data_IF_872572876738
#
_entry.id   IF_872572876738
#
_cell.length_a   1.000
_cell.length_b   1.000
_cell.length_c   1.000
_cell.angle_alpha   90.00
_cell.angle_beta   90.00
_cell.angle_gamma   90.00
#
_symmetry.space_group_name_H-M   'P 1'
#
loop_
_entity.id
_entity.type
_entity.pdbx_description
1 polymer ?
#
# COMPACT_ATOMS: atom_id res chain seq x y z
N UNK A 1 -19.00 -11.28 -4.66
CA UNK A 1 -18.27 -11.09 -3.28
C UNK A 1 -17.21 -10.37 -3.78
N UNK A 2 -17.06 -9.26 -3.36
CA UNK A 2 -16.13 -8.36 -3.24
C UNK A 2 -14.57 -8.57 -2.36
N UNK A 3 -13.38 -8.06 -3.03
CA UNK A 3 -12.02 -8.56 -2.70
C UNK A 3 -11.41 -7.05 -2.81
N UNK A 4 -10.26 -7.54 -1.95
CA UNK A 4 -9.52 -6.11 -1.95
C UNK A 4 -8.00 -6.30 -2.40
N UNK A 5 -8.21 -6.50 -3.82
CA UNK A 5 -6.82 -7.15 -4.27
C UNK A 5 -5.48 -6.14 -4.86
N UNK A 6 -6.61 -5.18 -5.59
CA UNK A 6 -5.54 -3.92 -5.74
C UNK A 6 -6.36 -2.49 -5.85
N UNK A 7 -6.26 -1.63 -6.25
CA UNK A 7 -6.81 -0.36 -6.26
C UNK A 7 -7.59 -0.10 -7.03
N UNK A 8 -7.44 -1.15 -8.77
CA UNK A 8 -8.14 -0.84 -9.53
C UNK A 8 -9.55 -1.70 -9.17
N UNK A 9 -9.84 -2.48 -8.28
CA UNK A 9 -11.38 -2.92 -7.83
C UNK A 9 -12.12 -1.95 -7.50
N UNK A 10 -11.48 -0.62 -6.77
CA UNK A 10 -12.22 0.46 -6.36
C UNK A 10 -12.59 1.37 -6.97
N UNK A 11 -14.03 2.19 -6.85
CA UNK A 11 -14.01 3.30 -7.35
C UNK A 11 -13.17 4.22 -6.26
N UNK A 12 -13.20 5.72 -7.07
CA UNK A 12 -12.93 6.72 -6.25
C UNK A 12 -13.53 7.18 -4.96
N UNK A 13 -14.88 7.26 -4.89
CA UNK A 13 -16.24 7.19 -3.77
C UNK A 13 -15.65 6.48 -2.39
N UNK A 14 -15.35 4.55 -2.99
CA UNK A 14 -15.29 3.76 -2.41
C UNK A 14 -13.67 4.38 -1.43
N UNK A 15 -12.45 4.03 -2.26
CA UNK A 15 -11.65 4.86 -1.83
C UNK A 15 -11.84 6.07 -0.31
N UNK A 16 -12.13 6.71 -1.36
CA UNK A 16 -12.19 8.03 -0.41
C UNK A 16 -13.52 8.33 1.37
N UNK A 17 -14.20 6.85 0.93
CA UNK A 17 -15.13 6.54 2.44
C UNK A 17 -14.79 5.52 3.07
N UNK A 18 -13.45 4.83 2.26
CA UNK A 18 -12.41 4.06 3.73
C UNK A 18 -11.37 5.27 4.38
N UNK A 19 -10.65 6.12 3.20
CA UNK A 19 -10.60 7.00 3.93
C UNK A 19 -10.63 8.26 5.59
N UNK A 20 -12.12 8.46 5.03
CA UNK A 20 -12.86 8.86 6.05
C UNK A 20 -13.51 7.97 7.16
N UNK A 21 -14.09 6.79 6.82
CA UNK A 21 -14.04 5.56 7.89
C UNK A 21 -13.14 5.37 8.60
N UNK A 22 -11.83 5.33 8.22
CA UNK A 22 -10.49 4.97 8.95
C UNK A 22 -10.15 6.19 10.22
N UNK A 23 -10.65 7.67 9.80
CA UNK A 23 -10.72 9.23 10.60
C UNK A 23 -11.61 9.17 11.86
N UNK A 24 -13.02 8.20 11.20
CA UNK A 24 -13.72 8.42 12.31
C UNK A 24 -13.73 7.33 13.38
N UNK A 25 -13.12 6.16 12.84
CA UNK A 25 -12.62 4.66 13.96
C UNK A 25 -11.35 5.03 14.83
N UNK A 26 -10.52 6.19 14.13
CA UNK A 26 -9.34 6.47 14.86
C UNK A 26 -9.89 7.11 16.32
N UNK A 27 -10.97 8.44 15.68
CA UNK A 27 -11.38 9.34 16.65
C UNK A 27 -11.86 8.34 17.98
N UNK A 28 -13.04 7.78 17.14
CA UNK A 28 -14.43 6.67 18.48
C UNK A 28 -14.02 5.79 17.86
N UNK A 29 -13.55 4.45 18.54
CA UNK A 29 -13.43 3.26 18.46
C UNK A 29 -14.53 2.25 18.68
N UNK A 30 -14.88 1.23 18.09
CA UNK A 30 -16.05 0.79 17.66
C UNK A 30 -16.08 -0.45 17.55
N UNK A 31 -16.71 -1.74 18.26
CA UNK A 31 -16.15 -2.96 18.34
C UNK A 31 -17.87 -3.51 17.04
N UNK A 32 -17.22 -3.24 15.58
CA UNK A 32 -18.25 -3.36 14.30
C UNK A 32 -17.97 -4.72 13.95
N UNK A 33 -17.03 -5.91 14.31
CA UNK A 33 -16.91 -7.27 13.85
C UNK A 33 -17.00 -7.99 15.49
N UNK A 34 -17.86 -8.22 15.65
CA UNK A 34 -18.07 -8.76 16.52
C UNK A 34 -18.46 -10.94 16.42
N UNK A 35 -17.53 -11.60 17.06
CA UNK A 35 -17.35 -12.82 16.34
C UNK A 35 -16.51 -13.08 15.16
N UNK A 36 -16.40 -11.96 14.52
CA UNK A 36 -15.85 -12.41 13.12
C UNK A 36 -14.19 -12.90 13.41
N UNK A 37 -13.71 -13.77 12.28
CA UNK A 37 -12.73 -14.45 12.26
C UNK A 37 -11.57 -14.00 10.80
N UNK A 38 -10.37 -13.51 11.25
CA UNK A 38 -9.27 -13.02 10.19
C UNK A 38 -8.54 -14.01 10.04
N UNK A 39 -8.48 -14.82 8.66
CA UNK A 39 -7.25 -15.42 9.00
C UNK A 39 -5.90 -14.52 8.32
N UNK A 40 -4.79 -14.72 8.79
CA UNK A 40 -3.53 -13.92 8.19
C UNK A 40 -2.53 -15.27 7.59
N UNK A 41 -2.71 -15.05 6.11
CA UNK A 41 -1.98 -15.67 5.60
C UNK A 41 0.33 -15.26 5.21
N UNK A 42 0.90 -15.80 5.50
CA UNK A 42 2.14 -14.69 4.98
C UNK A 42 3.00 -15.63 4.73
N UNK A 43 3.76 -15.39 3.62
CA UNK A 43 4.61 -15.92 2.94
C UNK A 43 6.07 -15.60 3.33
N UNK A 44 5.93 -13.75 3.79
CA UNK A 44 7.29 -13.41 4.00
C UNK A 44 7.24 -12.81 5.37
N UNK A 45 7.62 -12.92 6.30
CA UNK A 45 7.56 -11.87 7.55
C UNK A 45 6.49 -10.63 7.37
N UNK A 46 6.44 -9.95 8.51
CA UNK A 46 6.05 -8.34 8.58
C UNK A 46 5.44 -8.23 9.50
N UNK A 47 6.40 -7.29 10.56
CA UNK A 47 5.82 -6.73 11.68
C UNK A 47 4.77 -5.86 11.97
N UNK A 48 4.70 -4.29 10.95
CA UNK A 48 3.69 -3.83 10.61
C UNK A 48 2.76 -4.24 10.10
N UNK A 49 2.70 -4.83 9.20
CA UNK A 49 1.12 -5.44 8.37
C UNK A 49 0.54 -6.84 9.47
N UNK A 50 1.41 -7.45 10.08
CA UNK A 50 0.80 -8.24 11.56
C UNK A 50 0.21 -7.62 12.43
N UNK A 51 0.92 -6.85 12.90
CA UNK A 51 0.31 -5.80 14.17
C UNK A 51 -1.05 -4.98 13.64
N UNK A 52 -0.92 -4.20 11.98
CA UNK A 52 -2.04 -3.52 12.13
C UNK A 52 -3.29 -4.03 11.61
N UNK A 53 -3.13 -5.57 10.51
CA UNK A 53 -4.25 -6.57 10.86
C UNK A 53 -5.01 -7.09 12.16
N UNK A 54 -4.08 -7.60 13.07
CA UNK A 54 -3.73 -8.74 14.30
C UNK A 54 -5.08 -7.62 15.52
N UNK A 55 -4.21 -6.08 15.25
CA UNK A 55 -4.92 -5.25 16.25
C UNK A 55 -6.27 -4.64 15.62
N UNK A 56 -6.37 -4.37 14.16
CA UNK A 56 -7.84 -3.76 13.51
C UNK A 56 -9.00 -4.88 13.87
N UNK A 57 -8.55 -6.44 13.49
CA UNK A 57 -9.69 -7.10 13.79
C UNK A 57 -10.19 -7.50 15.18
N UNK A 58 -8.56 -7.30 16.01
CA UNK A 58 -9.19 -7.78 17.73
C UNK A 58 -9.72 -6.07 18.37
N UNK A 59 -9.68 -4.98 17.83
CA UNK A 59 -10.08 -4.18 18.54
C UNK A 59 -11.95 -3.69 17.64
N UNK A 60 -11.69 -4.34 16.90
CA UNK A 60 -13.24 -4.48 15.70
C UNK A 60 -14.40 -5.71 16.54
N UNK A 61 -13.64 -6.58 17.90
CA UNK A 61 -14.51 -7.39 18.35
C UNK A 61 -14.02 -8.68 18.01
N UNK A 62 -13.40 -8.76 16.52
CA UNK A 62 -13.17 -10.51 16.27
C UNK A 62 -12.21 -10.90 16.41
N UNK A 63 -11.35 -11.83 16.04
CA UNK A 63 -10.19 -12.58 15.97
C UNK A 63 -9.77 -12.86 15.43
N UNK A 64 -8.15 -12.98 15.23
CA UNK A 64 -7.54 -12.98 14.15
C UNK A 64 -6.47 -14.84 14.41
N UNK A 65 -6.05 -15.35 13.12
CA UNK A 65 -5.70 -16.43 13.10
C UNK A 65 -4.24 -16.26 12.41
N UNK A 66 -3.45 -16.25 12.92
CA UNK A 66 -1.90 -16.10 12.55
C UNK A 66 -1.92 -17.31 11.49
N UNK A 67 -1.02 -17.55 10.28
CA UNK A 67 -1.10 -18.90 9.14
C UNK A 67 0.02 -18.54 8.75
N UNK A 68 1.43 -18.89 9.39
CA UNK A 68 2.37 -18.96 8.34
C UNK A 68 2.90 -20.23 7.04
N UNK A 69 3.05 -19.85 6.49
CA UNK A 69 3.21 -20.49 5.18
C UNK A 69 3.68 -22.13 5.16
N UNK A 70 4.57 -21.96 6.22
CA UNK A 70 5.28 -22.85 6.79
C UNK A 70 4.33 -24.37 7.35
N UNK A 71 3.29 -23.61 7.63
CA UNK A 71 2.67 -24.46 8.87
C UNK A 71 1.55 -24.87 7.45
N UNK A 72 0.95 -24.30 6.51
CA UNK A 72 0.32 -24.67 5.87
C UNK A 72 0.52 -25.90 5.19
N UNK A 73 -0.18 -26.52 4.10
CA UNK A 73 -0.04 -27.78 3.39
C UNK A 73 0.26 -27.09 1.64
N UNK A 74 0.04 -25.63 1.72
CA UNK A 74 0.67 -25.16 0.65
C UNK A 74 2.22 -25.35 0.44
N UNK A 75 3.14 -25.38 1.57
CA UNK A 75 4.60 -25.63 1.14
C UNK A 75 4.56 -27.13 1.26
N UNK A 76 3.91 -27.99 1.03
CA UNK A 76 3.82 -29.46 0.53
C UNK A 76 3.45 -29.55 -0.22
N UNK A 77 2.72 -28.30 -1.17
CA UNK A 77 2.03 -28.99 -2.64
C UNK A 77 0.43 -29.03 -3.08
N UNK A 78 -0.09 -28.63 -1.76
CA UNK A 78 -1.34 -29.16 -1.36
C UNK A 78 -1.99 -27.25 -2.62
N UNK A 79 -2.62 -27.79 -3.73
CA UNK A 79 -3.48 -26.44 -4.56
C UNK A 79 -3.69 -25.28 -4.06
N UNK A 80 -3.41 -24.32 -3.92
CA UNK A 80 -3.71 -22.67 -3.80
C UNK A 80 -5.35 -22.92 -3.45
N UNK A 81 -6.11 -23.38 -4.78
CA UNK A 81 -7.99 -23.91 -4.67
C UNK A 81 -8.43 -24.49 -3.81
N UNK A 82 -7.66 -25.50 -2.98
CA UNK A 82 -8.00 -26.41 -2.07
C UNK A 82 -8.05 -25.55 -1.27
N UNK A 83 -6.66 -24.75 -0.70
CA UNK A 83 -6.56 -24.13 0.93
C UNK A 83 -7.64 -23.26 0.74
N UNK A 84 -7.96 -22.56 -0.33
CA UNK A 84 -8.90 -21.22 -0.53
C UNK A 84 -10.08 -21.64 -0.07
N UNK A 85 -10.79 -22.87 -0.70
CA UNK A 85 -12.17 -23.80 -0.23
C UNK A 85 -11.98 -23.71 1.04
N UNK A 86 -11.26 -24.55 1.86
CA UNK A 86 -11.17 -24.51 3.24
C UNK A 86 -10.88 -23.84 3.91
N UNK A 87 -10.06 -22.80 3.84
CA UNK A 87 -9.77 -21.63 4.85
C UNK A 87 -10.92 -20.58 5.02
N UNK A 88 -11.57 -20.42 3.15
CA UNK A 88 -13.10 -19.43 3.18
C UNK A 88 -13.68 -20.12 3.69
N UNK A 89 -14.07 -20.92 3.77
CA UNK A 89 -14.98 -21.68 4.46
C UNK A 89 -14.86 -21.97 5.87
N UNK A 90 -14.50 -21.35 6.43
CA UNK A 90 -14.11 -21.12 8.10
C UNK A 90 -14.15 -19.53 8.60
N UNK A 91 -13.63 -19.02 7.70
CA UNK A 91 -13.44 -17.28 8.31
C UNK A 91 -13.96 -16.59 8.04
N UNK A 92 -14.50 -15.43 8.22
CA UNK A 92 -15.25 -14.24 7.52
C UNK A 92 -14.12 -13.41 6.67
N UNK A 93 -12.92 -13.57 6.89
CA UNK A 93 -11.90 -12.58 6.22
C UNK A 93 -10.41 -13.50 5.68
N UNK A 94 -9.99 -13.27 4.59
CA UNK A 94 -8.82 -13.78 4.52
C UNK A 94 -7.66 -12.79 4.20
N UNK A 95 -6.85 -12.37 4.42
CA UNK A 95 -5.34 -11.19 4.07
C UNK A 95 -4.71 -12.49 4.12
N UNK A 96 -3.75 -11.63 2.96
CA UNK A 96 -2.29 -12.25 2.21
C UNK A 96 -1.50 -11.60 2.32
N UNK A 97 -0.40 -11.95 2.36
CA UNK A 97 1.06 -10.97 2.23
C UNK A 97 1.76 -12.30 1.21
N UNK A 98 1.93 -12.61 0.07
CA UNK A 98 2.48 -13.09 -1.03
C UNK A 98 3.71 -12.50 -2.13
N UNK A 99 3.99 -13.77 -2.16
CA UNK A 99 4.74 -13.32 -2.99
C UNK A 99 5.18 -13.02 -4.72
N UNK A 100 3.79 -14.06 -4.71
CA UNK A 100 3.17 -13.93 -6.31
C UNK A 100 1.98 -13.58 -6.37
N UNK A 101 1.63 -12.21 -7.37
CA UNK A 101 0.18 -11.89 -7.63
C UNK A 101 -0.83 -12.31 -7.87
N UNK A 102 -0.53 -13.71 -8.70
CA UNK A 102 -1.29 -14.73 -9.14
C UNK A 102 -1.47 -16.03 -8.03
N UNK A 103 -0.89 -16.07 -7.33
CA UNK A 103 -1.12 -16.67 -5.96
C UNK A 103 -2.28 -16.24 -5.29
N UNK A 104 -2.67 -14.97 -5.41
CA UNK A 104 -3.47 -14.18 -4.34
C UNK A 104 -5.07 -14.57 -5.27
N UNK A 105 -4.41 -13.66 -6.45
CA UNK A 105 -5.70 -13.91 -7.88
C UNK A 105 -6.47 -14.95 -7.88
N UNK A 106 -5.56 -16.17 -7.35
CA UNK A 106 -6.21 -17.87 -7.70
C UNK A 106 -6.94 -18.50 -6.25
N UNK A 107 -6.35 -17.63 -5.43
CA UNK A 107 -7.17 -17.52 -4.31
C UNK A 107 -8.28 -17.06 -3.79
N UNK A 108 -8.20 -15.98 -4.30
CA UNK A 108 -9.60 -14.85 -4.46
C UNK A 108 -10.19 -15.88 -5.14
N UNK A 109 -10.37 -16.18 -6.55
CA UNK A 109 -11.30 -16.94 -6.71
C UNK A 109 -12.26 -18.30 -6.45
N UNK A 110 -11.77 -18.46 -5.61
CA UNK A 110 -11.61 -20.03 -4.71
C UNK A 110 -12.54 -19.81 -3.44
N UNK A 111 -11.86 -18.61 -2.70
CA UNK A 111 -12.57 -18.48 -1.47
C UNK A 111 -13.93 -17.72 -1.43
N UNK A 112 -14.34 -18.49 -0.55
CA UNK A 112 -15.80 -17.76 0.06
C UNK A 112 -16.03 -16.83 1.45
N UNK A 113 -15.01 -16.18 1.18
CA UNK A 113 -14.27 -15.43 2.12
C UNK A 113 -13.75 -13.85 1.83
N UNK A 114 -14.32 -13.09 1.50
CA UNK A 114 -13.50 -11.77 1.07
C UNK A 114 -11.98 -12.21 1.28
N UNK A 115 -11.30 -11.41 0.24
CA UNK A 115 -9.51 -11.75 0.23
C UNK A 115 -8.82 -9.98 0.25
N UNK A 116 -7.92 -10.13 1.08
CA UNK A 116 -7.42 -8.84 1.08
C UNK A 116 -5.76 -8.78 0.93
N UNK A 117 -5.22 -7.70 -0.22
CA UNK A 117 -3.98 -7.84 -0.52
C UNK A 117 -3.50 -7.17 0.59
N UNK A 118 -2.29 -8.10 1.18
CA UNK A 118 -1.93 -6.62 2.27
C UNK A 118 0.28 -6.47 1.59
N UNK A 119 0.18 -7.29 0.81
CA UNK A 119 1.50 -6.86 -0.57
C UNK A 119 1.71 -7.90 -1.14
N UNK A 120 1.68 -7.49 -2.24
CA UNK A 120 2.28 -9.41 -3.51
C UNK A 120 3.35 -8.34 -4.30
N UNK A 121 4.35 -8.70 -5.05
CA UNK A 121 5.12 -8.08 -5.49
C UNK A 121 4.63 -6.90 -6.69
N UNK A 122 3.50 -7.36 -6.94
CA UNK A 122 2.83 -5.94 -8.14
C UNK A 122 2.03 -4.99 -7.04
N UNK A 123 1.57 -5.06 -6.11
CA UNK A 123 0.95 -4.54 -5.18
C UNK A 123 0.81 -4.01 -3.73
N UNK A 124 0.65 -2.90 -3.05
CA UNK A 124 0.59 -2.75 -1.78
C UNK A 124 -0.36 -1.90 -1.30
N UNK A 125 -1.65 -1.93 -1.58
CA UNK A 125 -2.67 -0.93 -2.14
C UNK A 125 -3.13 -0.93 -0.36
N UNK A 126 -2.52 -1.84 0.33
CA UNK A 126 -3.43 -1.50 1.97
C UNK A 126 -2.36 0.37 2.50
N UNK A 127 -0.90 -0.49 1.97
CA UNK A 127 -0.05 0.73 2.10
C UNK A 127 -0.16 2.08 1.51
N UNK A 128 -1.09 2.29 0.39
CA UNK A 128 -1.64 3.33 -0.29
C UNK A 128 -2.85 4.20 0.11
N UNK A 129 -3.55 3.56 0.94
CA UNK A 129 -4.75 3.78 2.15
C UNK A 129 -4.12 4.76 3.35
N UNK A 130 -3.06 3.86 3.80
CA UNK A 130 -2.46 4.43 4.95
C UNK A 130 -1.83 5.65 4.28
N UNK A 131 -1.17 6.07 3.68
CA UNK A 131 -0.39 6.96 2.90
C UNK A 131 -1.69 8.02 2.75
N UNK A 132 -2.64 7.83 1.94
CA UNK A 132 -3.54 8.63 1.92
C UNK A 132 -4.49 9.10 2.78
N UNK A 133 -4.51 8.14 4.16
CA UNK A 133 -5.19 8.69 5.19
C UNK A 133 -4.23 9.78 6.19
N UNK A 134 -3.19 9.48 6.30
CA UNK A 134 -1.95 10.49 6.37
C UNK A 134 -1.90 11.75 5.86
N UNK A 135 -1.56 11.63 4.45
CA UNK A 135 -1.99 13.07 3.85
C UNK A 135 -3.01 14.08 4.08
N UNK A 136 -4.33 13.06 4.70
CA UNK A 136 -5.78 13.98 5.07
C UNK A 136 -5.76 14.68 6.09
N UNK A 137 -4.56 13.68 7.36
CA UNK A 137 -4.40 14.02 8.40
C UNK A 137 -3.28 15.47 8.72
N UNK A 138 -2.36 15.37 7.77
CA UNK A 138 -1.17 16.43 7.38
C UNK A 138 -1.77 17.46 6.22
N UNK A 139 -3.13 17.98 6.53
CA UNK A 139 -3.89 18.85 5.89
C UNK A 139 -3.39 18.94 4.08
N UNK A 140 -3.28 17.65 3.77
CA UNK A 140 -2.36 18.16 1.98
C UNK A 140 -3.86 17.91 1.22
N UNK A 141 -5.31 17.51 1.31
CA UNK A 141 -6.10 17.46 0.94
C UNK A 141 -7.20 17.92 0.65
N UNK A 142 -7.04 19.53 0.94
CA UNK A 142 -7.79 20.34 1.34
C UNK A 142 -8.57 20.84 0.07
N UNK A 143 -7.87 21.14 -1.20
CA UNK A 143 -8.18 21.40 -2.16
C UNK A 143 -7.95 20.52 -3.57
N UNK A 144 -8.69 19.83 -2.93
CA UNK A 144 -8.22 18.24 -3.68
C UNK A 144 -7.03 17.37 -3.35
N UNK A 145 -6.80 15.93 -3.52
CA UNK A 145 -5.40 15.42 -3.40
C UNK A 145 -4.23 16.23 -3.49
N UNK A 146 -3.20 15.97 -2.85
CA UNK A 146 -1.91 16.79 -3.17
C UNK A 146 -1.46 16.46 -4.14
N UNK A 147 -0.70 17.19 -4.71
CA UNK A 147 0.75 17.27 -5.70
C UNK A 147 1.52 16.14 -5.51
N UNK A 148 1.27 14.93 -5.86
CA UNK A 148 2.76 13.66 -5.23
C UNK A 148 3.86 13.48 -6.06
N UNK A 149 4.84 13.46 -5.41
CA UNK A 149 6.49 12.77 -6.21
C UNK A 149 6.46 11.58 -5.45
N UNK A 150 6.85 10.45 -6.36
CA UNK A 150 7.41 8.92 -5.93
C UNK A 150 8.89 9.10 -6.61
N UNK A 151 9.68 8.54 -5.80
CA UNK A 151 11.44 8.91 -6.19
C UNK A 151 11.82 6.94 -5.55
N UNK A 152 11.96 6.35 -6.26
CA UNK A 152 12.50 4.75 -6.07
C UNK A 152 12.30 3.92 -7.43
N UNK A 153 12.30 2.60 -7.25
CA UNK A 153 11.96 1.99 -8.06
C UNK A 153 10.68 1.61 -8.35
N UNK A 154 10.72 1.15 -9.49
CA UNK A 154 9.25 0.59 -10.09
C UNK A 154 9.07 -0.78 -9.60
N UNK A 155 8.86 -0.41 -7.93
CA UNK A 155 7.96 -1.69 -7.45
C UNK A 155 6.61 -1.70 -7.00
N UNK A 156 6.03 -2.40 -5.87
CA UNK A 156 4.66 -2.39 -5.73
C UNK A 156 4.14 -1.06 -5.34
N UNK A 157 4.78 -0.30 -4.74
CA UNK A 157 4.64 0.92 -4.22
C UNK A 157 4.30 1.81 -5.34
N UNK A 158 5.25 1.98 -6.03
CA UNK A 158 5.23 2.22 -7.40
C UNK A 158 3.63 2.38 -7.91
N UNK A 159 3.54 1.14 -8.29
CA UNK A 159 2.51 0.83 -8.91
C UNK A 159 1.43 1.41 -8.45
N UNK A 160 1.43 0.87 -7.04
CA UNK A 160 -0.10 1.24 -6.36
C UNK A 160 -0.63 2.36 -6.02
N UNK A 161 0.79 3.67 -6.74
CA UNK A 161 0.90 4.84 -6.28
C UNK A 161 0.33 5.06 -7.70
N UNK A 162 0.53 4.87 -8.63
CA UNK A 162 0.63 5.15 -9.83
C UNK A 162 -0.96 4.75 -9.99
N UNK A 163 -1.39 3.48 -9.47
CA UNK A 163 -3.03 3.51 -9.44
C UNK A 163 -3.99 4.10 -8.99
N UNK A 164 -3.46 4.55 -7.72
CA UNK A 164 -4.61 5.88 -7.15
C UNK A 164 -4.43 7.17 -7.34
N UNK A 165 -3.48 7.65 -8.01
CA UNK A 165 -3.13 8.32 -8.60
C UNK A 165 -4.48 8.93 -10.04
N UNK A 166 -3.93 7.37 -10.73
CA UNK A 166 -5.38 7.62 -11.89
C UNK A 166 -6.48 7.54 -11.73
N UNK A 167 -6.93 6.82 -10.46
CA UNK A 167 -8.20 6.76 -9.91
C UNK A 167 -8.98 8.20 -9.41
N UNK A 168 -8.13 8.57 -8.07
CA UNK A 168 -8.44 9.56 -7.96
C UNK A 168 -8.62 10.90 -7.99
N UNK A 169 -7.76 11.02 -9.63
CA UNK A 169 -7.41 11.99 -10.39
C UNK A 169 -6.72 13.35 -9.58
N UNK A 170 -5.99 12.97 -9.16
CA UNK A 170 -4.81 14.19 -8.66
C UNK A 170 -3.11 14.05 -9.30
N UNK A 171 -1.83 14.67 -9.36
CA UNK A 171 -1.25 14.87 -9.88
C UNK A 171 -0.03 14.40 -9.70
N UNK A 172 0.46 13.61 -9.62
CA UNK A 172 1.77 12.60 -9.83
C UNK A 172 2.66 12.78 -11.09
N UNK A 173 4.48 13.03 -9.99
CA UNK A 173 5.86 12.81 -10.98
C UNK A 173 6.13 11.89 -10.13
N UNK A 174 6.72 10.80 -10.84
CA UNK A 174 7.56 9.79 -10.61
C UNK A 174 9.05 9.66 -11.71
N UNK A 175 9.57 9.74 -10.41
CA UNK A 175 11.11 9.31 -11.30
C UNK A 175 12.22 8.53 -10.61
N UNK A 176 12.92 7.72 -11.20
CA UNK A 176 13.48 6.22 -11.09
C UNK A 176 14.37 5.87 -12.17
N UNK A 177 15.88 5.37 -12.11
CA UNK A 177 16.70 5.49 -13.18
C UNK A 177 16.04 5.02 -14.23
N UNK A 178 16.79 5.53 -15.85
CA UNK A 178 16.94 4.85 -16.92
C UNK A 178 16.73 3.36 -17.17
N UNK A 179 17.58 2.79 -16.17
CA UNK A 179 16.77 1.43 -16.66
C UNK A 179 15.69 0.60 -16.20
N UNK A 180 14.81 1.06 -15.02
CA UNK A 180 13.77 1.19 -14.83
C UNK A 180 12.57 1.51 -15.20
N UNK A 181 11.42 0.40 -15.47
CA UNK A 181 10.09 0.61 -16.47
C UNK A 181 9.10 -0.01 -15.20
N UNK A 182 7.79 0.59 -15.48
CA UNK A 182 6.63 0.53 -14.97
C UNK A 182 6.20 -0.34 -15.84
N UNK A 183 5.30 -1.42 -15.53
CA UNK A 183 4.95 -2.79 -16.22
C UNK A 183 4.25 -2.15 -17.63
N UNK A 184 4.54 -2.36 -18.74
CA UNK A 184 3.30 -1.88 -20.13
C UNK A 184 1.87 -2.15 -19.23
N UNK A 185 1.30 -3.24 -18.92
CA UNK A 185 -0.04 -3.19 -18.59
C UNK A 185 -0.43 -2.08 -17.29
N UNK A 186 0.13 -1.82 -16.21
CA UNK A 186 -0.16 -1.12 -15.30
C UNK A 186 0.01 0.06 -15.79
N UNK A 187 0.67 0.29 -16.66
CA UNK A 187 0.91 1.74 -17.07
C UNK A 187 0.00 1.94 -18.36
N UNK A 188 -0.03 1.38 -19.16
CA UNK A 188 -1.42 1.40 -20.41
C UNK A 188 -2.96 1.61 -19.48
N UNK A 189 -3.57 0.96 -18.14
CA UNK A 189 -4.35 1.24 -17.18
C UNK A 189 -4.31 2.52 -16.43
N UNK A 190 -3.14 2.89 -15.86
CA UNK A 190 -2.93 4.08 -15.48
C UNK A 190 -3.35 5.41 -16.37
N UNK A 191 -3.04 5.12 -17.54
CA UNK A 191 -3.02 6.64 -18.21
C UNK A 191 -4.75 6.50 -19.19
N UNK A 192 -5.54 5.00 -19.14
CA UNK A 192 -6.58 5.14 -19.86
C UNK A 192 -7.63 5.83 -18.19
N UNK A 193 -7.47 5.12 -17.18
CA UNK A 193 -7.96 5.69 -16.07
C UNK A 193 -7.62 7.53 -16.04
N UNK A 194 -6.11 7.60 -16.03
CA UNK A 194 -5.98 9.25 -16.16
C UNK A 194 -6.65 10.35 -17.12
N UNK A 195 -7.25 9.92 -17.81
CA UNK A 195 -8.28 10.35 -19.19
C UNK A 195 -9.50 10.53 -18.31
N UNK A 196 -9.99 9.97 -17.56
CA UNK A 196 -11.23 9.57 -17.15
C UNK A 196 -11.43 10.33 -16.04
N UNK A 197 -10.23 10.18 -14.89
CA UNK A 197 -10.61 10.99 -13.90
C UNK A 197 -9.49 12.51 -13.79
N UNK A 198 -9.20 13.04 -15.17
CA UNK A 198 -8.31 14.53 -15.13
C UNK A 198 -7.09 14.33 -13.83
N UNK A 199 -6.38 12.99 -13.85
CA UNK A 199 -5.21 12.44 -13.52
C UNK A 199 -4.06 13.27 -14.24
N UNK A 200 -3.16 14.02 -13.44
CA UNK A 200 -1.59 13.94 -14.34
C UNK A 200 -0.37 13.18 -13.81
N UNK A 201 -0.76 12.46 -14.95
CA UNK A 201 0.93 11.70 -14.39
C UNK A 201 2.17 11.86 -15.56
N UNK A 202 3.21 11.93 -14.70
CA UNK A 202 4.44 12.43 -15.68
C UNK A 202 5.17 11.02 -14.73
N UNK A 203 6.28 10.92 -15.64
CA UNK A 203 7.60 9.75 -15.73
C UNK A 203 8.96 10.43 -16.15
N UNK A 204 9.94 10.79 -15.23
CA UNK A 204 11.18 11.13 -15.74
C UNK A 204 12.20 10.46 -15.20
N UNK A 205 13.14 10.80 -14.99
CA UNK A 205 14.52 10.25 -14.85
C UNK A 205 15.57 11.03 -13.96
N UNK A 206 15.02 12.80 -14.28
CA UNK A 206 15.49 13.62 -12.71
C UNK A 206 14.48 14.01 -11.30
N UNK A 207 15.25 13.54 -9.92
CA UNK A 207 14.36 13.59 -9.40
C UNK A 207 13.76 15.36 -9.03
N UNK A 208 14.76 15.71 -9.38
CA UNK A 208 14.50 17.41 -9.09
C UNK A 208 13.05 18.06 -9.71
N UNK A 209 13.26 17.45 -11.41
CA UNK A 209 12.13 18.11 -11.77
C UNK A 209 10.78 16.99 -11.38
N UNK A 210 11.00 15.83 -11.15
CA UNK A 210 9.91 15.05 -10.27
C UNK A 210 9.04 15.94 -8.90
N UNK A 211 10.53 16.16 -8.02
CA UNK A 211 9.87 16.95 -6.72
C UNK A 211 9.14 18.73 -7.19
N UNK A 212 9.67 19.40 -8.22
CA UNK A 212 9.37 20.71 -8.17
C UNK A 212 8.03 20.66 -7.79
N UNK A 213 7.60 21.65 -7.01
CA UNK A 213 6.33 22.06 -6.03
C UNK A 213 5.11 20.93 -5.98
N UNK A 214 6.23 20.06 -5.23
CA UNK A 214 5.30 19.03 -4.59
C UNK A 214 4.87 19.06 -3.13
N UNK A 215 3.91 18.66 -2.69
CA UNK A 215 3.12 18.65 -1.31
C UNK A 215 3.58 17.55 -0.40
N UNK A 216 3.90 16.23 -1.31
CA UNK A 216 3.95 15.00 -0.84
C UNK A 216 5.00 14.32 -1.25
N UNK A 217 5.96 13.93 -0.66
CA UNK A 217 7.78 13.14 -1.47
C UNK A 217 7.12 11.98 -0.51
N UNK A 218 6.97 10.74 -1.61
CA UNK A 218 6.86 9.59 -0.93
C UNK A 218 8.71 8.71 -2.04
N UNK A 219 9.45 8.35 -1.32
CA UNK A 219 10.51 6.92 -1.34
C UNK A 219 10.20 5.82 -0.72
N UNK A 220 10.56 4.85 -0.97
CA UNK A 220 10.57 3.40 -0.71
C UNK A 220 12.18 2.74 -0.78
N UNK A 221 12.39 1.65 -0.36
CA UNK A 221 13.86 1.09 -0.62
C UNK A 221 13.53 0.75 -1.79
N UNK A 222 15.37 0.54 -2.08
CA UNK A 222 15.71 0.26 -3.29
C UNK A 222 15.96 -0.89 -3.50
N UNK A 223 16.24 -1.69 -2.55
CA UNK A 223 16.13 -3.15 -2.45
C UNK A 223 14.94 -3.95 -1.93
N UNK A 224 13.76 -4.58 -2.86
CA UNK A 224 12.96 -4.69 -2.10
C UNK A 224 13.61 -6.79 -1.00
N UNK A 225 12.19 -6.87 -0.48
CA UNK A 225 12.13 -7.93 0.07
C UNK A 225 12.15 -9.04 -0.68
N UNK A 226 13.64 -9.59 -0.85
CA UNK A 226 13.59 -11.24 -1.57
C UNK A 226 14.84 -10.76 -2.72
N UNK A 227 15.28 -9.80 -2.98
CA UNK A 227 15.94 -8.93 -3.71
C UNK A 227 17.52 -8.64 -3.01
N UNK A 228 17.67 -9.01 -2.17
CA UNK A 228 19.18 -8.87 -1.28
C UNK A 228 20.15 -9.07 -2.09
N UNK A 229 20.05 -10.34 -3.03
CA UNK A 229 21.36 -10.61 -3.98
C UNK A 229 21.63 -9.38 -5.00
N UNK A 230 20.18 -8.51 -4.96
CA UNK A 230 20.96 -7.29 -6.15
C UNK A 230 21.61 -6.18 -5.44
N UNK A 231 21.34 -6.26 -3.94
CA UNK A 231 21.92 -4.89 -3.32
C UNK A 231 22.93 -4.35 -4.22
N UNK A 232 24.14 -4.63 -4.10
CA UNK A 232 25.27 -3.47 -4.75
C UNK A 232 25.08 -2.74 -5.90
N UNK A 233 24.17 -4.06 -6.87
CA UNK A 233 23.72 -3.42 -8.39
C UNK A 233 22.87 -2.34 -7.83
N UNK A 234 21.59 -2.46 -7.25
CA UNK A 234 20.83 -1.31 -7.13
C UNK A 234 21.02 -0.12 -6.71
N UNK A 235 21.81 -0.31 -5.66
CA UNK A 235 22.66 0.73 -4.68
C UNK A 235 23.12 1.72 -5.81
N UNK A 236 24.25 0.95 -6.51
CA UNK A 236 25.61 1.86 -7.72
C UNK A 236 23.99 2.57 -8.32
N UNK A 237 22.93 1.56 -9.30
CA UNK A 237 21.74 2.11 -10.19
C UNK A 237 21.31 3.44 -9.98
N UNK A 238 20.97 3.35 -8.50
CA UNK A 238 20.17 4.52 -7.79
C UNK A 238 21.04 5.62 -7.31
N UNK A 239 22.33 5.68 -7.31
CA UNK A 239 23.22 6.71 -6.94
C UNK A 239 22.59 8.09 -7.59
N UNK A 240 22.25 8.86 -6.86
CA UNK A 240 21.88 10.67 -6.86
C UNK A 240 20.68 10.40 -6.89
N UNK A 241 19.47 8.79 -6.56
CA UNK A 241 18.08 9.41 -6.53
C UNK A 241 17.91 9.54 -4.80
N UNK A 242 18.61 9.52 -3.87
CA UNK A 242 18.41 9.48 -2.17
C UNK A 242 17.55 11.06 -2.13
N UNK A 243 16.37 10.82 -1.34
CA UNK A 243 16.37 12.16 -0.88
C UNK A 243 16.79 12.70 0.26
N UNK A 244 17.35 14.07 0.01
CA UNK A 244 18.33 14.93 1.03
C UNK A 244 17.70 15.55 0.92
N UNK A 245 18.21 16.68 1.58
CA UNK A 245 17.95 18.14 2.29
C UNK A 245 17.61 19.06 0.83
N UNK A 246 18.90 18.65 -0.22
CA UNK A 246 18.53 19.31 -1.57
C UNK A 246 17.46 18.81 -2.38
N UNK A 247 17.13 17.81 -1.85
CA UNK A 247 15.94 17.18 -2.85
C UNK A 247 14.89 17.66 -2.19
N UNK A 248 14.72 18.15 -0.61
CA UNK A 248 13.20 18.65 0.02
C UNK A 248 12.73 19.60 0.31
N UNK A 249 14.57 20.62 -0.46
CA UNK A 249 14.45 22.23 -0.71
C UNK A 249 13.65 22.37 -2.09
N UNK A 250 13.44 21.62 -2.83
CA UNK A 250 12.97 21.53 -4.29
C UNK A 250 11.12 21.13 -4.16
N UNK A 251 10.89 20.77 -3.08
CA UNK A 251 9.63 20.42 -3.08
C UNK A 251 8.96 21.71 -2.55
N UNK A 252 7.81 22.03 -1.98
CA UNK A 252 7.23 22.86 -1.54
C UNK A 252 7.57 22.82 -0.20
N UNK A 253 7.67 23.98 0.82
CA UNK A 253 8.22 24.32 1.63
C UNK A 253 7.38 23.53 2.85
N UNK A 254 6.21 22.94 3.00
CA UNK A 254 5.87 22.53 3.75
C UNK A 254 5.57 20.70 3.40
N UNK A 255 6.10 20.77 2.40
CA UNK A 255 6.04 19.09 1.86
C UNK A 255 6.08 18.07 2.85
N UNK A 256 5.61 17.35 3.08
CA UNK A 256 5.77 16.02 3.70
C UNK A 256 6.42 14.44 2.92
N UNK A 257 7.52 13.86 4.27
CA UNK A 257 7.90 12.76 3.74
C UNK A 257 6.98 11.40 3.80
N UNK A 258 6.83 10.74 2.90
CA UNK A 258 6.50 9.54 3.26
C UNK A 258 7.06 8.35 3.05
N UNK A 259 7.30 7.20 3.97
CA UNK A 259 8.01 5.89 3.37
C UNK A 259 7.66 4.49 4.34
N UNK A 260 7.01 3.40 3.60
CA UNK A 260 6.46 2.23 3.81
C UNK A 260 7.20 1.39 5.10
N UNK A 261 8.23 1.92 5.15
CA UNK A 261 9.58 1.70 6.17
C UNK A 261 9.72 -0.10 6.20
N UNK A 262 10.63 -0.79 6.43
CA UNK A 262 12.11 -0.48 7.14
C UNK A 262 12.78 0.94 5.95
N UNK A 263 13.16 1.54 6.48
CA UNK A 263 13.88 2.71 5.81
C UNK A 263 15.72 2.50 6.11
N UNK A 264 16.38 2.68 4.98
CA UNK A 264 17.71 2.09 4.74
C UNK A 264 18.08 3.43 4.70
N UNK A 265 18.80 4.08 5.98
CA UNK A 265 19.33 5.85 5.86
C UNK A 265 20.62 5.48 5.17
N UNK A 266 20.93 6.81 4.53
CA UNK A 266 22.01 6.74 3.80
C UNK A 266 21.99 5.82 2.25
N UNK A 267 20.50 5.35 2.00
CA UNK A 267 20.55 4.72 0.86
C UNK A 267 19.66 6.16 0.42
N UNK A 268 18.36 5.62 0.14
CA UNK A 268 16.97 6.22 -0.42
C UNK A 268 16.59 7.08 0.85
N UNK A 269 16.93 7.80 1.97
CA UNK A 269 16.82 8.64 2.36
C UNK A 269 18.05 8.76 3.45
N UNK A 270 18.22 10.48 3.29
CA UNK A 270 19.06 11.10 4.38
C UNK A 270 18.90 10.70 5.72
N UNK A 271 19.48 9.84 6.62
CA UNK A 271 19.39 10.79 8.20
C UNK A 271 19.06 11.67 8.33
N UNK A 272 18.88 13.01 8.29
CA UNK A 272 18.51 14.37 8.56
C UNK A 272 17.19 14.58 8.02
N UNK A 273 16.89 14.12 6.60
CA UNK A 273 15.36 14.52 6.16
C UNK A 273 14.47 13.19 6.83
N UNK A 274 15.21 11.73 7.07
CA UNK A 274 14.21 10.90 8.04
C UNK A 274 13.82 11.67 9.62
N UNK A 275 14.70 11.51 10.29
CA UNK A 275 14.50 12.16 11.66
C UNK A 275 13.41 13.81 11.54
N UNK A 276 13.79 14.24 10.39
CA UNK A 276 12.60 15.90 10.31
C UNK A 276 11.46 15.45 10.09
N UNK A 277 11.49 14.56 9.35
CA UNK A 277 9.88 14.04 8.76
C UNK A 277 9.31 12.72 9.98
N UNK A 278 10.18 12.35 10.91
CA UNK A 278 9.83 11.23 11.68
C UNK A 278 8.49 11.06 12.35
N UNK A 279 8.12 11.96 12.42
CA UNK A 279 6.31 12.10 13.24
C UNK A 279 5.42 11.78 12.41
N UNK A 280 5.66 11.94 11.03
CA UNK A 280 4.61 11.86 9.90
C UNK A 280 4.94 10.48 9.11
N UNK A 281 6.38 10.20 9.21
CA UNK A 281 6.85 8.66 9.07
C UNK A 281 5.89 7.35 9.72
N UNK A 282 6.07 7.58 11.21
CA UNK A 282 5.58 6.94 11.73
C UNK A 282 4.20 7.07 12.24
N UNK A 283 3.78 8.01 11.74
CA UNK A 283 1.86 8.11 12.16
C UNK A 283 1.14 7.59 10.43
N UNK A 284 2.17 7.39 9.78
CA UNK A 284 1.38 6.53 8.30
C UNK A 284 1.95 5.38 8.68
N UNK A 285 2.90 4.85 9.30
CA UNK A 285 3.07 3.55 10.08
C UNK A 285 1.68 3.08 10.79
N UNK A 286 1.26 3.82 11.92
CA UNK A 286 0.42 3.60 13.20
C UNK A 286 -1.19 3.78 11.81
N UNK A 287 -1.41 5.13 11.05
CA UNK A 287 -2.54 4.49 10.50
C UNK A 287 -3.10 3.50 9.79
N UNK A 288 -2.14 2.65 9.31
CA UNK A 288 -2.43 1.10 8.75
C UNK A 288 -3.31 0.45 9.49
N UNK A 289 -3.67 0.71 10.57
CA UNK A 289 -4.67 0.29 11.44
C UNK A 289 -5.60 0.55 11.20
N UNK A 290 -5.89 1.96 11.32
CA UNK A 290 -7.49 2.59 10.80
C UNK A 290 -7.73 1.92 9.57
N UNK A 291 -7.41 1.97 8.85
CA UNK A 291 -7.61 2.20 7.45
C UNK A 291 -7.95 0.60 6.77
N UNK A 292 -7.34 -0.52 8.03
CA UNK A 292 -7.52 -2.05 8.02
C UNK A 292 -8.41 -1.95 8.55
N UNK A 293 -9.30 -1.80 9.92
CA UNK A 293 -10.13 -1.37 10.15
C UNK A 293 -11.29 -0.79 9.54
N UNK A 294 -11.47 0.10 8.61
CA UNK A 294 -12.24 0.48 7.68
C UNK A 294 -12.22 -0.50 6.68
N UNK A 295 -11.61 -0.97 6.30
CA UNK A 295 -11.53 -1.98 4.97
C UNK A 295 -11.88 -3.01 5.82
N UNK A 296 -11.87 -3.82 6.46
CA UNK A 296 -12.89 -5.34 7.09
C UNK A 296 -13.92 -4.49 7.19
N UNK A 297 -14.38 -3.86 7.43
CA UNK A 297 -15.83 -2.96 8.08
C UNK A 297 -16.88 -2.72 6.71
N UNK A 298 -15.50 -2.21 5.72
CA UNK A 298 -16.59 -2.40 4.08
C UNK A 298 -16.79 -3.43 3.59
N UNK A 299 -15.90 -4.51 3.65
CA UNK A 299 -15.79 -5.77 3.29
C UNK A 299 -16.71 -6.52 3.97
N UNK A 300 -17.28 -6.63 5.32
CA UNK A 300 -18.19 -7.12 5.83
C UNK A 300 -19.99 -6.61 5.75
N UNK A 301 -19.44 -5.28 5.03
CA UNK A 301 -21.10 -4.21 4.61
C UNK A 301 -21.29 -4.97 3.33
N UNK A 302 -20.49 -5.38 2.75
CA UNK A 302 -20.42 -5.98 0.92
C UNK A 302 -21.05 -7.51 1.30
N UNK A 303 -20.87 -8.39 1.93
CA UNK A 303 -21.52 -9.63 2.23
C UNK A 303 -22.89 -9.72 2.28
N UNK A 304 -23.92 -8.60 2.62
CA UNK A 304 -25.14 -8.59 2.94
C UNK A 304 -26.18 -7.81 1.69
N UNK A 305 -25.08 -7.80 0.58
CA UNK A 305 -26.22 -7.08 -0.68
C UNK A 305 -26.03 -8.03 -1.55
N UNK A 306 -25.46 -9.50 -1.37
CA UNK A 306 -25.94 -10.42 -2.63
C UNK A 306 -27.11 -11.02 -1.98
#
# INVERSE_FOLDING_TARGET
MKHFLTLRDFSKEEILSLVNHASELKKEPKKLLQDKTLAMIFEKNSTRTRMAFELAITELGGKALFLSSNDLQLSRGEPVKDTARVIGAMVDFVMMRVNKHETLLEFARYSKAPVINALSELYHPTQVLGDLFTIKEWNKMQNGIAKVAFIGDSNNMCNSWLIAAAILGFEISIAMPKNYKISPEIWEFAMKQALISGAKISLGHDKFEALKDKDVVITDTWVSMGEENEKERKIKEFEGFMIDEKAMSVANKDAILLHCLPAYRGYEVSEEIFEKHADVIFEEARNRLYVVKALLCFLDNQKGRE
#
